data_IF_544231308603
#
_entry.id   IF_544231308603
#
_cell.length_a   1.000
_cell.length_b   1.000
_cell.length_c   1.000
_cell.angle_alpha   90.00
_cell.angle_beta   90.00
_cell.angle_gamma   90.00
#
_symmetry.space_group_name_H-M   'P 1'
#
loop_
_entity.id
_entity.type
_entity.pdbx_description
1 polymer ?
#
# COMPACT_ATOMS: atom_id res chain seq x y z
N UNK A 1 -16.06 4.33 17.56
CA UNK A 1 -14.58 4.43 16.68
C UNK A 1 -13.91 5.85 16.51
N UNK A 2 -12.65 6.18 16.64
CA UNK A 2 -12.41 7.62 15.70
C UNK A 2 -12.19 6.92 14.28
N UNK A 3 -12.10 8.30 13.17
CA UNK A 3 -11.83 7.63 11.90
C UNK A 3 -10.49 7.11 11.75
N UNK A 4 -9.36 7.13 12.69
CA UNK A 4 -8.11 7.11 13.23
C UNK A 4 -8.26 5.72 12.65
N UNK A 5 -9.00 4.79 14.11
CA UNK A 5 -9.31 3.69 14.02
C UNK A 5 -9.71 2.63 13.02
N UNK A 6 -10.34 3.35 12.68
CA UNK A 6 -11.25 2.72 11.28
C UNK A 6 -10.55 2.38 10.07
N UNK A 7 -9.37 3.63 10.16
CA UNK A 7 -8.27 3.52 8.81
C UNK A 7 -7.41 2.50 9.40
N UNK A 8 -7.10 2.61 10.64
CA UNK A 8 -5.97 1.44 11.20
C UNK A 8 -6.33 -0.27 10.63
N UNK A 9 -7.38 -0.28 11.34
CA UNK A 9 -8.17 -1.58 11.06
C UNK A 9 -8.76 -2.45 9.92
N UNK A 10 -9.20 -1.33 8.77
CA UNK A 10 -9.14 -1.56 7.47
C UNK A 10 -7.58 -1.74 6.74
N UNK A 11 -6.81 -1.23 7.33
CA UNK A 11 -5.20 -1.52 6.16
C UNK A 11 -4.89 -2.38 6.95
N UNK A 12 -5.34 -3.16 8.48
CA UNK A 12 -4.70 -4.47 9.17
C UNK A 12 -5.40 -5.71 8.39
N UNK A 13 -6.70 -5.56 8.22
CA UNK A 13 -7.49 -6.73 7.69
C UNK A 13 -7.13 -7.04 6.25
N UNK A 14 -6.26 -6.26 5.05
CA UNK A 14 -6.41 -6.53 3.80
C UNK A 14 -5.42 -7.49 4.11
N UNK A 15 -4.28 -7.44 4.36
CA UNK A 15 -3.36 -8.91 4.39
C UNK A 15 -3.67 -10.17 4.74
N UNK A 16 -4.35 -10.39 5.87
CA UNK A 16 -4.95 -11.25 6.21
C UNK A 16 -5.95 -12.09 5.25
N UNK A 17 -7.02 -11.03 4.57
CA UNK A 17 -8.08 -11.66 3.65
C UNK A 17 -7.25 -12.05 2.54
N UNK A 18 -6.09 -11.23 2.05
CA UNK A 18 -5.49 -11.40 0.59
C UNK A 18 -4.77 -13.29 1.16
N UNK A 19 -3.80 -13.34 2.24
CA UNK A 19 -4.08 -15.08 2.78
C UNK A 19 -4.61 -15.31 2.23
N UNK A 20 -6.17 -15.62 3.36
CA UNK A 20 -6.98 -16.46 3.25
C UNK A 20 -7.70 -16.89 1.73
N UNK A 21 -7.79 -15.65 0.97
CA UNK A 21 -8.18 -15.96 -0.75
C UNK A 21 -7.30 -16.71 -1.77
N UNK A 22 -5.99 -16.34 -0.80
CA UNK A 22 -4.78 -17.24 -1.56
C UNK A 22 -4.34 -18.63 -1.30
N UNK A 23 -4.96 -19.06 -0.36
CA UNK A 23 -4.40 -19.89 0.55
C UNK A 23 -4.81 -21.08 -0.83
N UNK A 24 -5.56 -21.83 -1.77
CA UNK A 24 -5.22 -22.70 -2.01
C UNK A 24 -5.38 -22.57 -3.61
N UNK A 25 -4.51 -21.28 -4.45
CA UNK A 25 -4.35 -21.14 -5.43
C UNK A 25 -3.24 -21.95 -5.73
N UNK A 26 -3.12 -22.21 -7.02
CA UNK A 26 -2.19 -23.00 -7.76
C UNK A 26 -0.95 -22.38 -8.17
N UNK A 27 0.47 -22.50 -7.71
CA UNK A 27 1.61 -21.53 -8.14
C UNK A 27 1.67 -21.33 -9.66
N UNK A 28 0.82 -22.15 -10.54
CA UNK A 28 1.48 -22.21 -11.55
C UNK A 28 -0.18 -20.95 -12.58
N UNK A 29 -0.95 -20.63 -11.86
CA UNK A 29 -2.47 -20.01 -11.76
C UNK A 29 -1.95 -18.63 -11.68
N UNK A 30 -1.35 -18.56 -10.34
CA UNK A 30 -0.57 -17.28 -9.65
C UNK A 30 0.28 -16.25 -11.11
N UNK A 31 0.42 -16.76 -11.78
CA UNK A 31 1.63 -16.38 -12.58
C UNK A 31 1.07 -16.13 -13.89
N UNK A 32 -0.05 -17.09 -13.90
CA UNK A 32 -0.70 -16.72 -15.44
C UNK A 32 -1.44 -15.44 -15.56
N UNK A 33 -1.26 -14.77 -16.74
CA UNK A 33 -1.91 -13.62 -17.43
C UNK A 33 -3.06 -14.09 -18.15
N UNK A 34 -3.87 -13.79 -17.91
CA UNK A 34 -5.69 -13.89 -18.46
C UNK A 34 -5.56 -13.49 -19.59
N UNK A 35 -4.79 -12.28 -19.77
CA UNK A 35 -4.46 -12.12 -21.81
C UNK A 35 -3.12 -11.24 -21.39
N UNK A 36 -1.90 -11.46 -22.41
CA UNK A 36 -1.41 -10.64 -22.65
C UNK A 36 -0.63 -9.08 -21.95
N UNK A 37 -1.81 -8.30 -22.05
CA UNK A 37 -2.26 -6.86 -21.67
C UNK A 37 -2.71 -7.19 -19.93
N UNK A 38 -2.78 -7.89 -19.34
CA UNK A 38 -3.53 -7.79 -17.85
C UNK A 38 -2.16 -8.49 -17.10
N UNK A 39 -2.41 -8.21 -16.01
CA UNK A 39 -1.71 -8.46 -14.85
C UNK A 39 -2.43 -9.71 -14.81
N UNK A 40 -1.35 -10.76 -14.16
CA UNK A 40 -1.26 -12.09 -13.05
C UNK A 40 -1.80 -11.07 -11.83
N UNK A 41 -2.09 -12.72 -10.61
CA UNK A 41 -1.86 -12.31 -9.30
C UNK A 41 -0.82 -11.97 -9.32
N UNK A 42 0.58 -12.87 -9.77
CA UNK A 42 2.04 -12.43 -8.82
C UNK A 42 1.81 -10.65 -9.41
N UNK A 43 1.73 -10.43 -10.61
CA UNK A 43 1.98 -8.95 -10.99
C UNK A 43 1.44 -7.99 -9.79
N UNK A 44 0.24 -8.06 -9.31
CA UNK A 44 -0.79 -7.79 -8.50
C UNK A 44 -0.15 -7.57 -6.94
N UNK A 45 0.22 -8.28 -7.01
CA UNK A 45 0.67 -8.79 -5.15
C UNK A 45 2.36 -8.05 -5.37
N UNK A 46 3.20 -8.03 -6.34
CA UNK A 46 4.08 -7.29 -6.52
C UNK A 46 3.68 -5.73 -6.53
N UNK A 47 3.01 -5.59 -7.31
CA UNK A 47 2.18 -4.32 -7.64
C UNK A 47 2.34 -3.45 -6.13
N UNK A 48 1.13 -4.11 -4.97
CA UNK A 48 0.59 -3.93 -3.83
C UNK A 48 1.78 -4.02 -2.63
N UNK A 49 2.83 -4.77 -2.91
CA UNK A 49 4.07 -4.63 -2.25
C UNK A 49 4.67 -3.17 -2.73
N UNK A 50 4.50 -2.79 -3.86
CA UNK A 50 5.73 -1.43 -4.00
C UNK A 50 5.03 -0.25 -3.58
N UNK A 51 3.61 -0.34 -3.87
CA UNK A 51 2.80 1.05 -3.66
C UNK A 51 2.76 0.84 -1.88
N UNK A 52 2.80 0.53 -1.44
CA UNK A 52 2.92 0.25 0.02
C UNK A 52 4.47 1.14 0.16
N UNK A 53 5.57 0.36 -0.10
CA UNK A 53 6.50 1.37 0.24
C UNK A 53 6.76 2.87 -0.05
N UNK A 54 5.94 3.01 -1.36
CA UNK A 54 5.86 4.37 -1.64
C UNK A 54 5.02 5.32 -0.87
N UNK A 55 4.11 4.41 -0.62
CA UNK A 55 2.71 5.10 0.18
C UNK A 55 3.85 5.56 1.86
N UNK A 56 4.35 4.64 2.30
CA UNK A 56 5.03 4.90 3.43
C UNK A 56 6.04 6.03 3.68
N UNK A 57 6.67 5.89 2.00
CA UNK A 57 7.89 7.12 2.32
C UNK A 57 7.43 8.56 2.00
N UNK A 58 6.04 8.55 1.51
CA UNK A 58 5.71 9.53 1.33
C UNK A 58 4.77 10.28 2.75
N UNK A 59 4.27 9.11 3.96
CA UNK A 59 3.87 9.41 4.93
C UNK A 59 4.70 9.97 5.77
N UNK A 60 6.09 9.39 5.74
CA UNK A 60 7.17 9.93 6.24
C UNK A 60 7.42 11.19 5.87
N UNK A 61 8.06 11.62 4.73
CA UNK A 61 8.00 12.56 4.22
C UNK A 61 7.21 14.09 4.69
N UNK A 62 5.51 13.58 4.72
CA UNK A 62 4.51 14.50 5.69
C UNK A 62 5.17 14.64 7.15
N UNK A 63 5.62 13.74 7.58
CA UNK A 63 5.90 14.27 8.86
C UNK A 63 7.27 14.64 9.25
N UNK A 64 8.23 14.32 8.43
CA UNK A 64 9.63 15.18 8.07
C UNK A 64 9.54 16.80 8.23
N UNK A 65 8.88 16.96 6.90
CA UNK A 65 8.46 18.25 6.28
C UNK A 65 7.53 19.20 6.76
N UNK A 66 7.87 20.30 6.68
CA UNK A 66 6.62 21.61 6.66
C UNK A 66 5.55 21.44 5.87
N UNK A 67 4.55 21.32 5.17
CA UNK A 67 3.63 21.13 4.11
C UNK A 67 4.21 20.45 3.01
N UNK A 68 5.11 19.55 2.78
CA UNK A 68 5.88 18.57 1.51
C UNK A 68 4.86 19.23 0.64
N UNK A 69 5.08 19.14 -1.30
CA UNK A 69 4.65 19.00 -1.83
C UNK A 69 5.02 17.27 -2.55
N UNK A 70 3.67 16.56 -2.94
CA UNK A 70 3.66 15.20 -2.89
C UNK A 70 3.56 14.99 -4.49
N UNK A 71 4.49 14.90 -5.60
CA UNK A 71 4.73 14.37 -6.68
C UNK A 71 2.90 13.30 -7.41
N UNK A 72 2.44 12.81 -8.18
CA UNK A 72 1.76 11.54 -8.37
C UNK A 72 2.76 10.35 -8.52
N UNK A 73 2.36 9.39 -7.59
CA UNK A 73 2.46 8.16 -7.93
C UNK A 73 2.69 7.69 -9.54
N UNK A 74 3.71 7.04 -10.12
CA UNK A 74 3.46 6.44 -11.49
C UNK A 74 4.00 5.13 -10.77
N UNK A 75 3.40 3.96 -10.41
CA UNK A 75 3.92 2.75 -10.22
C UNK A 75 4.15 2.20 -11.59
N UNK A 76 4.55 0.94 -12.35
CA UNK A 76 4.68 0.52 -13.12
C UNK A 76 3.51 0.09 -13.76
N UNK A 77 3.77 0.03 -14.69
CA UNK A 77 1.85 -0.06 -15.62
C UNK A 77 2.53 -1.19 -16.39
N UNK A 78 3.30 -1.71 -16.85
CA UNK A 78 3.85 -3.22 -17.34
C UNK A 78 4.64 -3.92 -16.10
N UNK A 79 4.43 -4.47 -15.18
CA UNK A 79 5.38 -4.94 -14.39
C UNK A 79 6.25 -5.86 -15.35
N UNK A 80 7.47 -5.93 -15.08
CA UNK A 80 8.58 -7.46 -15.15
C UNK A 80 7.65 -8.60 -14.40
N UNK A 81 7.62 -9.99 -15.14
CA UNK A 81 6.97 -11.03 -14.04
C UNK A 81 7.94 -11.19 -13.26
N UNK A 82 7.23 -11.49 -11.74
CA UNK A 82 7.91 -12.51 -10.88
C UNK A 82 7.98 -13.41 -10.68
N UNK A 83 9.08 -13.95 -10.33
CA UNK A 83 9.25 -15.68 -10.10
C UNK A 83 9.49 -16.25 -9.24
N UNK A 84 9.18 -15.10 -7.53
CA UNK A 84 8.65 -15.93 -6.30
C UNK A 84 7.54 -16.61 -6.32
N UNK A 85 7.38 -17.25 -5.29
CA UNK A 85 6.22 -17.61 -5.08
C UNK A 85 5.05 -17.50 -4.58
N UNK A 86 3.64 -17.83 -4.72
CA UNK A 86 2.52 -16.71 -3.80
C UNK A 86 2.77 -16.74 -2.84
N UNK A 87 3.39 -17.39 -1.51
CA UNK A 87 3.56 -17.34 -0.71
C UNK A 87 4.50 -16.20 0.01
N UNK A 88 5.65 -16.25 -0.92
CA UNK A 88 6.51 -15.52 -0.33
C UNK A 88 6.13 -13.76 -1.49
N UNK A 89 5.25 -13.69 -2.05
CA UNK A 89 4.66 -12.82 -2.71
C UNK A 89 3.60 -12.26 -1.55
N UNK A 90 2.87 -12.73 -1.55
CA UNK A 90 1.72 -12.51 -0.06
C UNK A 90 2.45 -12.21 1.37
N UNK A 91 3.81 -12.42 1.80
CA UNK A 91 4.44 -12.43 2.92
C UNK A 91 5.03 -10.96 2.97
N UNK A 92 5.16 -10.79 1.39
CA UNK A 92 5.85 -9.78 0.94
C UNK A 92 5.34 -8.15 1.25
N UNK A 93 3.83 -8.92 0.80
CA UNK A 93 2.34 -7.34 1.08
C UNK A 93 2.26 -7.64 2.38
N UNK A 94 2.26 -8.35 3.17
CA UNK A 94 1.81 -8.17 4.66
C UNK A 94 3.39 -7.73 5.42
N UNK A 95 4.70 -8.21 4.95
CA UNK A 95 5.80 -7.47 5.34
C UNK A 95 5.69 -5.26 5.39
N UNK A 96 5.47 -4.79 4.52
CA UNK A 96 4.93 -4.14 4.09
C UNK A 96 4.15 -3.00 4.45
N UNK A 97 3.05 -3.95 4.51
CA UNK A 97 1.28 -3.21 5.05
C UNK A 97 2.29 -3.21 7.08
N UNK A 98 2.71 -4.44 7.36
CA UNK A 98 3.27 -4.52 8.95
C UNK A 98 4.06 -3.17 9.21
N UNK A 99 5.08 -2.75 7.92
CA UNK A 99 6.15 -1.80 8.34
C UNK A 99 5.21 -0.47 8.15
N UNK A 100 4.46 -0.32 7.13
CA UNK A 100 3.38 0.90 7.38
C UNK A 100 2.28 1.48 8.46
N UNK A 101 2.02 0.06 9.21
CA UNK A 101 0.81 -0.04 10.27
C UNK A 101 1.59 0.29 11.53
N UNK A 102 2.73 0.03 11.46
CA UNK A 102 3.90 0.48 12.85
C UNK A 102 4.30 1.71 12.98
N UNK A 103 4.50 2.26 11.53
CA UNK A 103 5.03 3.75 11.70
C UNK A 103 3.46 4.57 11.66
N UNK A 104 2.20 3.96 11.17
CA UNK A 104 0.99 4.67 11.48
C UNK A 104 0.84 4.66 12.93
N UNK A 105 0.89 3.13 13.93
CA UNK A 105 0.59 3.63 15.11
C UNK A 105 1.24 4.13 16.30
N UNK A 106 2.73 4.53 16.06
CA UNK A 106 3.86 5.57 16.75
C UNK A 106 3.14 7.03 16.28
N UNK A 107 2.30 7.25 15.35
CA UNK A 107 1.66 8.53 15.20
C UNK A 107 0.74 9.58 16.43
N UNK A 108 1.13 10.50 16.66
CA UNK A 108 0.79 11.50 17.60
C UNK A 108 -0.77 11.80 17.04
N UNK A 109 -1.67 12.62 17.69
CA UNK A 109 -3.16 12.81 16.85
C UNK A 109 -2.50 14.33 15.98
N UNK A 110 -2.21 14.88 16.39
CA UNK A 110 -1.14 16.22 15.73
C UNK A 110 -0.99 16.04 14.31
N UNK A 111 -0.15 14.82 14.39
CA UNK A 111 0.34 14.30 13.13
C UNK A 111 -0.51 13.71 11.73
N UNK A 112 -1.43 13.39 12.05
CA UNK A 112 -2.56 13.24 11.09
C UNK A 112 -3.22 14.73 10.92
N UNK A 113 -3.10 15.47 11.08
CA UNK A 113 -3.73 16.77 10.68
C UNK A 113 -2.68 17.31 10.14
N UNK A 114 -1.11 17.13 9.74
CA UNK A 114 -0.36 17.84 9.13
C UNK A 114 -0.94 18.00 7.99
N UNK A 115 -0.57 19.02 7.49
CA UNK A 115 -0.97 19.46 5.73
C UNK A 115 0.26 19.01 5.01
N UNK A 116 -0.32 18.89 3.83
CA UNK A 116 0.55 18.40 2.41
C UNK A 116 -0.10 19.28 0.93
N UNK A 117 0.46 19.31 0.42
CA UNK A 117 0.12 19.74 -0.74
C UNK A 117 0.18 18.38 -1.96
N UNK A 118 -0.83 18.02 -2.62
CA UNK A 118 -0.60 16.55 -3.52
C UNK A 118 -1.11 17.20 -4.88
N UNK A 119 -0.02 16.61 -5.70
CA UNK A 119 0.05 17.62 -7.04
C UNK A 119 -1.44 17.64 -8.22
N UNK A 120 -2.45 15.91 -7.87
CA UNK A 120 -3.76 16.51 -8.25
C UNK A 120 -4.95 16.75 -7.63
N UNK A 121 -4.36 16.54 -5.99
CA UNK A 121 -5.43 17.05 -5.62
C UNK A 121 -5.83 18.33 -4.40
N UNK A 122 -4.34 19.08 -4.62
CA UNK A 122 -4.01 20.30 -4.16
C UNK A 122 -3.74 20.06 -2.44
N UNK A 123 -4.39 21.15 -2.02
CA UNK A 123 -4.42 21.09 -0.10
C UNK A 123 -4.94 19.72 0.04
N UNK A 124 -4.48 19.35 0.95
CA UNK A 124 -4.43 17.52 2.11
C UNK A 124 -4.34 17.66 3.02
N UNK A 125 -4.39 16.51 3.72
CA UNK A 125 -3.46 16.51 5.06
C UNK A 125 -2.95 15.16 5.17
N UNK A 126 -2.20 14.42 5.91
CA UNK A 126 -1.53 13.34 6.57
C UNK A 126 -2.82 12.12 6.41
N UNK A 127 -4.14 12.64 6.75
CA UNK A 127 -4.92 11.38 7.12
C UNK A 127 -5.86 11.38 5.88
N UNK A 128 -5.81 12.28 4.84
CA UNK A 128 -6.29 11.81 3.54
C UNK A 128 -5.11 11.30 3.04
N UNK A 129 -3.96 11.32 2.84
CA UNK A 129 -2.80 10.29 2.48
C UNK A 129 -2.94 8.77 2.97
N UNK A 130 -3.27 8.45 3.99
CA UNK A 130 -3.52 7.54 4.69
C UNK A 130 -4.97 6.47 3.95
N UNK A 131 -6.14 7.73 3.83
CA UNK A 131 -7.48 6.83 3.62
C UNK A 131 -7.21 6.45 2.05
N UNK A 132 -6.02 6.94 1.07
CA UNK A 132 -5.91 6.69 -0.02
C UNK A 132 -4.98 5.20 -0.13
N UNK A 133 -4.59 4.87 1.01
CA UNK A 133 -3.89 3.64 0.87
C UNK A 133 -4.86 2.55 1.66
N UNK A 134 -6.42 2.76 1.95
CA UNK A 134 -7.43 1.57 2.61
C UNK A 134 -7.98 1.52 0.96
#
# INVERSE_FOLDING_TARGET
>A
MSKRTVLLDALASMPKDLAFMLRRAEETAVHQRPTPQDWSIADVLAHLTTIEHLYLARLQKIVAEERPFLPTLHPETKPEPDSRSVGELVTAVQDARQQTLTFLHSRKAGDWQRPTVHETLGETKFRFMVQLLV
#
